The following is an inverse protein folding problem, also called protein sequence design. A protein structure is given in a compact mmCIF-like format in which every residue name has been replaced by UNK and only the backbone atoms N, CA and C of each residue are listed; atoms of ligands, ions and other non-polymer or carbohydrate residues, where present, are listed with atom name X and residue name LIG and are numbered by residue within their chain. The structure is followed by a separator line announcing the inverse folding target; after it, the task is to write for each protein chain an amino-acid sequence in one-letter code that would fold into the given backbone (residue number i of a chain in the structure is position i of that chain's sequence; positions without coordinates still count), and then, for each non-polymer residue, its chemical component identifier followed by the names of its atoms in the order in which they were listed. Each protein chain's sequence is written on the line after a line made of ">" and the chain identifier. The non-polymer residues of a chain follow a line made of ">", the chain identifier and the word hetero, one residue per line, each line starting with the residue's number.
data_IF_873217732212
#
_entry.id   IF_873217732212
#
_cell.length_a   1.000
_cell.length_b   1.000
_cell.length_c   1.000
_cell.angle_alpha   90.00
_cell.angle_beta   90.00
_cell.angle_gamma   90.00
#
_symmetry.space_group_name_H-M   'P 1'
#
loop_
_entity.id
_entity.type
_entity.pdbx_description
1 polymer ?
#
# COMPACT_ATOMS: atom_id res chain seq x y z
N UNK A 1 -4.75 21.52 5.32
CA UNK A 1 -6.10 20.36 5.84
C UNK A 1 -5.89 19.03 4.43
N UNK A 2 -6.09 17.54 4.97
CA UNK A 2 -6.06 16.87 3.76
C UNK A 2 -7.39 16.84 3.01
N UNK A 3 -7.10 16.02 1.98
CA UNK A 3 -7.96 16.08 0.91
C UNK A 3 -8.99 14.89 1.29
N UNK A 4 -10.37 15.00 0.98
CA UNK A 4 -11.35 13.73 1.04
C UNK A 4 -10.60 12.72 1.12
N UNK A 5 -11.20 11.41 1.20
CA UNK A 5 -10.80 10.09 1.50
C UNK A 5 -11.48 10.10 -0.35
N UNK A 6 -10.74 8.50 -0.53
CA UNK A 6 -10.65 8.22 -1.88
C UNK A 6 -12.27 7.53 -1.82
N UNK A 7 -12.43 6.79 -1.04
CA UNK A 7 -13.73 6.33 -1.11
C UNK A 7 -14.45 6.30 0.44
N UNK A 8 -16.16 5.39 0.72
CA UNK A 8 -16.40 5.53 1.87
C UNK A 8 -15.55 4.21 2.67
N UNK A 9 -15.38 3.94 3.52
CA UNK A 9 -14.54 2.96 4.69
C UNK A 9 -15.91 2.54 5.37
N UNK A 10 -17.26 3.12 5.72
CA UNK A 10 -18.41 2.72 6.31
C UNK A 10 -19.36 1.07 6.08
N UNK A 11 -18.77 0.89 4.60
CA UNK A 11 -19.48 0.11 3.88
C UNK A 11 -18.01 -1.34 3.90
N UNK A 12 -17.14 -1.18 4.60
CA UNK A 12 -16.22 -2.24 5.13
C UNK A 12 -15.75 -2.52 6.77
N UNK A 13 -15.69 -3.81 6.55
CA UNK A 13 -15.35 -4.27 8.08
C UNK A 13 -13.70 -3.93 8.29
N UNK A 14 -13.33 -3.15 9.04
CA UNK A 14 -11.64 -2.61 8.86
C UNK A 14 -11.11 -3.96 9.88
N UNK A 15 -11.77 -4.72 11.01
CA UNK A 15 -11.30 -5.72 11.79
C UNK A 15 -11.75 -7.31 11.26
N UNK A 16 -12.02 -7.29 9.86
CA UNK A 16 -12.31 -8.37 9.66
C UNK A 16 -11.16 -9.22 9.00
N UNK A 17 -11.82 -10.48 8.11
CA UNK A 17 -10.57 -11.01 7.85
C UNK A 17 -10.29 -10.91 6.42
N UNK A 18 -9.51 -10.49 5.98
CA UNK A 18 -8.79 -9.96 4.92
C UNK A 18 -9.04 -11.00 3.69
N UNK A 19 -9.58 -10.44 2.62
CA UNK A 19 -9.93 -11.40 1.25
C UNK A 19 -8.74 -11.91 0.59
N UNK A 20 -7.38 -11.13 0.97
CA UNK A 20 -6.35 -12.17 0.73
C UNK A 20 -5.49 -11.44 1.56
N UNK A 21 -4.72 -12.71 2.29
CA UNK A 21 -4.07 -12.81 3.61
C UNK A 21 -2.25 -12.46 2.89
N UNK A 22 -1.76 -12.42 4.18
CA UNK A 22 0.02 -12.24 3.90
C UNK A 22 0.40 -13.44 2.63
N UNK A 23 0.20 -14.69 2.85
CA UNK A 23 0.25 -15.93 2.05
C UNK A 23 0.21 -15.66 0.55
N UNK A 24 -1.33 -15.06 0.57
CA UNK A 24 -2.12 -14.61 -0.86
C UNK A 24 -0.81 -13.79 -1.84
N UNK A 25 -0.71 -12.63 -1.01
CA UNK A 25 0.31 -11.65 -1.33
C UNK A 25 1.62 -11.89 -1.84
N UNK A 26 2.26 -12.95 -1.53
CA UNK A 26 3.74 -13.82 -1.39
C UNK A 26 3.34 -14.39 -2.60
N UNK A 27 2.34 -14.64 -2.98
CA UNK A 27 2.45 -15.87 -3.89
C UNK A 27 2.26 -14.79 -5.36
N UNK A 28 2.01 -13.69 -5.33
CA UNK A 28 2.04 -12.68 -6.60
C UNK A 28 2.92 -11.85 -6.55
N UNK A 29 3.08 -10.85 -5.47
CA UNK A 29 4.83 -10.21 -5.20
C UNK A 29 5.81 -10.74 -4.92
N UNK A 30 6.74 -9.98 -5.49
CA UNK A 30 8.21 -10.80 -5.32
C UNK A 30 9.20 -10.27 -4.02
N UNK A 31 8.28 -9.83 -3.34
CA UNK A 31 9.07 -8.82 -2.16
C UNK A 31 8.50 -9.92 -0.75
N UNK A 32 9.81 -10.40 -0.02
CA UNK A 32 9.59 -11.50 0.91
C UNK A 32 10.63 -11.34 2.04
N UNK A 33 10.43 -11.58 3.24
CA UNK A 33 10.96 -11.46 4.78
C UNK A 33 11.01 -10.26 4.81
N UNK A 34 12.01 -8.93 5.31
CA UNK A 34 11.63 -8.16 6.17
C UNK A 34 11.26 -7.14 4.89
N UNK A 35 10.87 -7.21 3.53
CA UNK A 35 10.51 -6.58 2.53
C UNK A 35 8.98 -6.49 2.72
N UNK A 36 8.60 -7.83 2.61
CA UNK A 36 7.62 -7.75 2.77
C UNK A 36 6.21 -7.02 3.72
N UNK A 37 5.75 -5.55 3.05
CA UNK A 37 5.35 -5.05 3.90
C UNK A 37 3.77 -4.52 4.07
N UNK A 38 3.19 -5.61 3.37
CA UNK A 38 1.62 -5.36 2.55
C UNK A 38 1.01 -6.52 3.41
N UNK A 39 0.21 -6.72 4.42
CA UNK A 39 -0.64 -7.83 5.31
C UNK A 39 -1.43 -8.22 5.30
N UNK A 40 -2.23 -7.46 4.30
CA UNK A 40 -3.66 -7.89 3.78
C UNK A 40 -4.06 -6.93 3.17
N UNK A 41 -5.76 -7.44 2.15
CA UNK A 41 -6.27 -7.16 1.46
C UNK A 41 -7.84 -6.96 2.01
N UNK A 42 -8.45 -5.84 2.12
CA UNK A 42 -9.37 -6.43 2.59
C UNK A 42 -10.91 -5.88 1.87
N UNK A 43 -10.48 -5.12 0.42
CA UNK A 43 -12.01 -4.65 0.10
C UNK A 43 -11.51 -4.30 -1.62
N UNK A 44 -11.62 -4.12 -2.55
CA UNK A 44 -11.66 -3.43 -3.75
C UNK A 44 -12.89 -3.48 -4.69
N UNK A 45 -12.96 -2.55 -5.57
CA UNK A 45 -13.76 -2.22 -6.96
C UNK A 45 -13.08 -2.19 -7.72
N UNK A 46 -13.36 -3.38 -8.99
CA UNK A 46 -12.61 -3.44 -9.95
C UNK A 46 -13.17 -2.33 -10.75
N UNK A 47 -14.20 -2.45 -11.03
CA UNK A 47 -14.83 -1.14 -12.31
C UNK A 47 -14.05 0.43 -11.90
N UNK A 48 -14.22 0.57 -10.60
CA UNK A 48 -13.95 2.17 -10.52
C UNK A 48 -12.36 1.96 -9.91
N UNK A 49 -11.48 0.58 -10.19
CA UNK A 49 -9.92 0.40 -9.68
C UNK A 49 -9.56 1.31 -8.41
N UNK A 50 -10.32 0.74 -7.37
CA UNK A 50 -9.97 1.35 -5.88
C UNK A 50 -9.65 -0.34 -5.19
N UNK A 51 -8.96 -0.18 -4.37
CA UNK A 51 -8.34 -1.11 -3.02
C UNK A 51 -8.10 -0.69 -2.26
N UNK A 52 -8.25 -1.44 -0.91
CA UNK A 52 -8.08 -0.83 0.28
C UNK A 52 -7.46 -2.74 1.07
N UNK A 53 -5.85 -1.75 1.15
CA UNK A 53 -5.01 -3.17 2.11
C UNK A 53 -4.42 -2.51 3.12
N UNK A 54 -4.15 -2.88 3.86
CA UNK A 54 -3.58 -2.77 4.89
C UNK A 54 -2.26 -3.48 5.85
N UNK A 55 -1.20 -2.38 6.31
CA UNK A 55 -0.05 -2.91 7.42
C UNK A 55 -0.36 -2.95 8.72
N UNK A 56 0.27 -4.47 9.34
CA UNK A 56 0.17 -3.82 10.63
C UNK A 56 1.41 -4.14 11.37
N UNK A 57 1.43 -2.80 11.71
CA UNK A 57 3.15 -2.44 11.93
C UNK A 57 3.41 -2.76 13.02
N UNK A 58 3.93 -3.85 13.65
CA UNK A 58 4.90 -4.69 14.67
C UNK A 58 5.83 -3.97 15.37
N UNK A 59 6.53 -4.34 16.76
CA UNK A 59 7.72 -3.87 17.49
C UNK A 59 9.27 -4.99 16.73
N UNK A 60 8.92 -5.68 15.63
CA UNK A 60 9.47 -6.74 14.89
C UNK A 60 10.11 -6.21 13.70
N UNK A 61 9.53 -5.05 13.44
CA UNK A 61 10.44 -4.77 11.81
C UNK A 61 11.32 -4.11 11.82
N UNK A 62 12.02 -4.26 10.65
CA UNK A 62 13.75 -4.12 10.45
C UNK A 62 14.25 -2.73 10.88
N UNK A 63 13.36 -2.13 10.84
CA UNK A 63 13.64 -0.61 11.29
C UNK A 63 13.59 0.13 12.27
N UNK A 64 12.99 -0.63 13.72
CA UNK A 64 12.58 0.39 14.74
C UNK A 64 13.80 -0.14 15.51
N UNK A 65 14.97 -0.60 15.50
CA UNK A 65 15.50 -0.31 16.19
C UNK A 65 17.08 0.96 15.77
N UNK A 66 16.27 1.69 14.56
CA UNK A 66 17.42 2.42 13.95
C UNK A 66 16.77 3.83 13.87
N UNK A 67 15.03 3.95 13.50
CA UNK A 67 14.63 4.41 13.00
C UNK A 67 13.51 4.95 13.75
N UNK A 68 13.85 5.57 14.90
CA UNK A 68 14.45 6.45 15.33
C UNK A 68 15.26 5.70 16.72
N UNK A 69 16.31 5.15 17.12
CA UNK A 69 17.14 4.93 18.71
C UNK A 69 15.94 5.50 19.83
N UNK A 70 15.61 4.40 20.58
CA UNK A 70 14.40 5.03 21.52
C UNK A 70 13.08 5.13 21.15
N UNK A 71 13.28 6.13 20.06
CA UNK A 71 11.19 6.56 19.60
C UNK A 71 11.17 5.71 18.24
N UNK A 72 10.93 4.54 17.91
CA UNK A 72 10.33 3.76 16.48
C UNK A 72 9.57 4.25 15.95
N UNK A 73 9.69 5.29 14.76
CA UNK A 73 8.98 5.36 13.81
C UNK A 73 9.25 4.80 12.36
N UNK A 74 7.90 4.83 11.89
CA UNK A 74 7.74 3.76 10.34
C UNK A 74 8.47 4.61 9.63
N UNK A 75 9.47 4.67 8.74
CA UNK A 75 10.21 5.64 7.71
C UNK A 75 8.89 5.85 6.77
N UNK A 76 8.88 7.18 6.15
CA UNK A 76 8.27 7.17 5.75
C UNK A 76 8.54 6.72 4.32
N UNK A 77 9.65 6.47 3.95
CA UNK A 77 9.70 5.80 2.38
C UNK A 77 9.13 4.08 2.06
N UNK A 78 9.35 3.63 3.40
CA UNK A 78 8.75 2.09 3.70
C UNK A 78 7.20 2.33 4.07
N UNK A 79 6.12 3.59 4.13
CA UNK A 79 4.98 3.82 3.60
C UNK A 79 4.35 3.82 2.30
N UNK A 80 5.53 4.48 1.39
CA UNK A 80 5.59 4.33 0.45
C UNK A 80 5.69 3.22 -0.24
N UNK A 81 6.57 2.12 0.17
CA UNK A 81 6.68 1.37 -0.21
C UNK A 81 5.66 0.15 0.15
N UNK A 82 5.40 0.01 0.96
CA UNK A 82 3.84 -0.55 1.43
C UNK A 82 2.63 -0.39 0.38
N UNK A 83 2.35 0.57 -0.21
CA UNK A 83 1.59 1.63 -1.38
C UNK A 83 1.82 0.80 -2.11
N UNK A 84 2.97 1.05 -2.78
CA UNK A 84 3.75 0.34 -3.69
C UNK A 84 3.70 -1.35 -4.05
N UNK A 85 3.32 -1.92 -3.05
CA UNK A 85 3.46 -3.50 -2.80
C UNK A 85 1.64 -3.88 -3.17
N UNK A 86 0.43 -2.93 -2.30
CA UNK A 86 -0.63 -2.88 -2.84
C UNK A 86 -1.12 -2.75 -3.67
N UNK A 87 -0.28 -1.80 -4.95
CA UNK A 87 -1.09 -1.46 -5.92
C UNK A 87 -0.21 -2.64 -7.11
N UNK A 88 1.05 -3.13 -6.62
CA UNK A 88 1.40 -4.23 -7.68
C UNK A 88 0.51 -5.42 -7.50
N UNK A 89 0.64 -5.63 -6.34
CA UNK A 89 -0.77 -7.06 -6.00
C UNK A 89 -2.29 -6.65 -6.45
N UNK A 90 -2.61 -5.17 -6.61
CA UNK A 90 -3.77 -5.00 -7.24
C UNK A 90 -3.94 -5.69 -8.67
N UNK A 91 -2.89 -4.45 -9.18
CA UNK A 91 -2.86 -4.42 -11.12
C UNK A 91 -2.48 -5.71 -11.32
N UNK A 92 -1.94 -6.42 -10.31
CA UNK A 92 -1.58 -8.29 -11.11
C UNK A 92 -2.59 -9.26 -10.57
N UNK A 93 -3.11 -9.27 -9.49
CA UNK A 93 -4.34 -9.86 -9.10
C UNK A 93 -5.58 -10.03 -9.68
N UNK A 94 -5.83 -8.77 -9.75
CA UNK A 94 -7.19 -8.09 -9.89
C UNK A 94 -7.35 -7.53 -11.73
N UNK A 95 -6.59 -6.72 -11.97
CA UNK A 95 -6.67 -6.01 -13.25
C UNK A 95 -5.76 -7.01 -14.15
N UNK A 96 -5.05 -8.25 -13.73
CA UNK A 96 -4.62 -9.50 -14.94
C UNK A 96 -2.92 -8.70 -15.12
N UNK A 97 -2.45 -7.91 -14.94
CA UNK A 97 -1.39 -7.19 -15.34
C UNK A 97 -0.07 -8.43 -15.57
N UNK A 98 0.69 -8.65 -16.41
CA UNK A 98 1.63 -9.85 -16.58
C UNK A 98 2.98 -9.64 -16.49
N UNK A 99 3.92 -10.26 -15.66
CA UNK A 99 5.19 -9.62 -15.33
C UNK A 99 5.96 -8.97 -14.12
N UNK A 100 7.26 -8.75 -14.35
CA UNK A 100 7.44 -8.23 -13.19
C UNK A 100 6.65 -6.68 -13.43
N UNK A 101 6.60 -6.05 -11.75
CA UNK A 101 5.92 -4.90 -11.70
C UNK A 101 7.25 -3.75 -11.22
N UNK A 102 7.80 -3.30 -12.02
CA UNK A 102 8.89 -2.34 -11.48
C UNK A 102 8.23 -0.72 -11.04
N UNK A 103 8.98 -0.02 -10.15
CA UNK A 103 8.94 0.95 -9.67
C UNK A 103 9.12 2.39 -10.71
N UNK A 104 8.24 2.92 -10.84
CA UNK A 104 8.85 4.04 -12.09
C UNK A 104 8.77 5.37 -11.69
N UNK A 105 7.98 5.98 -10.74
CA UNK A 105 8.18 6.72 -10.38
C UNK A 105 7.20 7.46 -9.10
N UNK A 106 7.60 8.22 -8.45
CA UNK A 106 7.05 9.17 -7.69
C UNK A 106 6.79 10.67 -7.95
N UNK A 107 5.58 10.57 -8.28
CA UNK A 107 5.59 12.37 -8.70
C UNK A 107 5.49 13.22 -7.57
N UNK A 108 4.31 12.31 -6.58
CA UNK A 108 4.58 13.67 -5.30
C UNK A 108 4.49 12.41 -4.39
N UNK A 109 4.95 13.24 -2.90
CA UNK A 109 4.49 12.22 -1.46
C UNK A 109 4.24 13.40 -0.63
N UNK A 110 3.55 13.29 0.45
CA UNK A 110 3.10 14.22 1.45
C UNK A 110 3.29 13.55 2.83
N UNK A 111 4.05 13.72 3.81
CA UNK A 111 4.00 12.42 4.83
C UNK A 111 2.96 13.40 5.95
N UNK A 112 2.38 13.94 6.58
CA UNK A 112 1.22 14.48 7.64
C UNK A 112 1.46 13.91 8.84
N UNK A 113 1.87 12.87 9.21
CA UNK A 113 1.70 12.94 10.91
C UNK A 113 2.86 11.10 10.62
N UNK A 114 3.33 10.71 12.23
CA UNK A 114 4.32 9.59 12.20
C UNK A 114 2.73 8.09 12.42
N UNK A 115 3.30 7.16 12.43
CA UNK A 115 3.21 5.45 12.60
C UNK A 115 4.11 4.89 13.13
N UNK A 116 3.42 4.57 14.17
CA UNK A 116 4.23 3.38 15.53
C UNK A 116 4.00 2.32 15.61
N UNK A 117 4.41 1.03 16.19
CA UNK A 117 4.96 -0.19 16.21
C UNK A 117 2.91 -0.13 17.62
N UNK A 118 2.36 -1.17 16.66
CA UNK A 118 0.98 -0.99 17.46
C UNK A 118 0.09 -0.29 16.51
N UNK A 119 0.16 0.32 15.29
CA UNK A 119 -0.77 0.71 14.73
C UNK A 119 -0.99 -0.10 13.89
N UNK A 120 -1.97 -0.21 13.05
CA UNK A 120 -2.52 -0.39 11.55
C UNK A 120 -2.39 0.54 10.68
N UNK A 121 -1.81 0.58 9.45
CA UNK A 121 -1.67 1.69 8.56
C UNK A 121 -2.96 1.08 7.42
N UNK A 122 -3.86 1.24 7.72
CA UNK A 122 -4.22 1.32 6.15
C UNK A 122 -4.41 1.71 4.96
N UNK A 123 -4.10 1.32 3.89
CA UNK A 123 -3.93 1.74 2.30
C UNK A 123 -4.75 1.93 1.30
N UNK A 124 -5.40 3.51 0.72
CA UNK A 124 -6.71 3.01 -0.06
C UNK A 124 -6.01 3.45 -1.12
N UNK A 125 -6.02 2.94 -2.02
CA UNK A 125 -5.26 2.64 -3.24
C UNK A 125 -6.58 3.11 -4.60
N UNK A 126 -6.41 4.36 -5.55
CA UNK A 126 -6.97 4.17 -7.08
C UNK A 126 -6.38 3.98 -8.03
N UNK A 127 -6.34 3.14 -8.86
CA UNK A 127 -5.53 3.49 -10.15
C UNK A 127 -6.14 4.82 -11.07
N UNK A 128 -5.32 5.55 -11.58
CA UNK A 128 -6.11 6.49 -11.81
C UNK A 128 -5.72 6.41 -13.78
N UNK A 129 -4.54 5.92 -13.96
CA UNK A 129 -4.24 5.78 -15.36
C UNK A 129 -3.94 4.23 -15.51
N UNK A 130 -4.31 3.62 -16.52
CA UNK A 130 -3.74 1.87 -16.77
C UNK A 130 -3.77 1.94 -18.30
N UNK A 131 -2.80 1.34 -18.70
CA UNK A 131 -2.12 1.05 -20.04
C UNK A 131 -2.40 -0.56 -20.33
N UNK A 132 -2.90 -1.11 -20.04
CA UNK A 132 -3.09 -2.64 -20.61
C UNK A 132 -1.36 -3.04 -21.09
N UNK A 133 -0.70 -3.83 -20.51
CA UNK A 133 0.07 -4.70 -20.76
C UNK A 133 1.70 -3.54 -20.66
N UNK A 134 1.91 -2.01 -19.99
CA UNK A 134 2.46 -1.64 -19.95
C UNK A 134 2.92 -0.58 -18.75
N UNK A 135 1.59 0.21 -17.68
CA UNK A 135 1.97 1.06 -17.07
C UNK A 135 1.02 1.48 -16.66
N UNK A 136 1.27 2.05 -15.30
CA UNK A 136 -0.71 2.19 -14.48
C UNK A 136 0.18 3.36 -13.76
N UNK A 137 -0.94 4.69 -12.98
CA UNK A 137 -0.71 5.65 -12.27
C UNK A 137 -1.54 5.38 -11.05
N UNK A 138 -1.23 5.79 -9.97
CA UNK A 138 -1.86 5.33 -9.05
C UNK A 138 -2.11 6.91 -8.16
N UNK A 139 -3.16 6.80 -7.40
CA UNK A 139 -3.09 7.58 -6.09
C UNK A 139 -3.03 6.53 -4.63
N UNK A 140 -2.55 7.05 -3.88
CA UNK A 140 -2.63 6.02 -2.74
C UNK A 140 -2.47 7.44 -1.54
N UNK A 141 -3.70 6.31 -0.15
CA UNK A 141 -3.66 7.65 0.97
C UNK A 141 -3.34 6.49 1.87
N UNK A 142 -2.41 6.82 3.11
CA UNK A 142 -2.25 5.99 4.20
C UNK A 142 -3.26 6.63 5.67
N UNK A 143 -4.23 5.89 6.47
CA UNK A 143 -4.40 6.11 7.58
C UNK A 143 -4.24 5.72 8.52
N UNK A 144 -4.06 6.14 9.69
CA UNK A 144 -4.00 5.48 11.12
C UNK A 144 -5.53 6.06 12.25
N UNK A 145 -6.04 5.39 12.48
CA UNK A 145 -7.31 5.59 13.76
C UNK A 145 -8.00 6.60 12.60
N UNK A 146 -8.08 6.47 11.74
CA UNK A 146 -9.04 7.75 10.71
C UNK A 146 -8.02 9.25 10.30
N UNK A 147 -7.05 9.27 10.97
CA UNK A 147 -6.16 10.36 10.23
C UNK A 147 -5.28 9.66 9.56
N UNK A 148 -5.37 10.67 8.39
CA UNK A 148 -4.34 10.77 7.10
C UNK A 148 -2.80 10.71 7.23
N UNK A 149 -1.96 10.21 7.57
CA UNK A 149 -0.86 9.95 7.86
C UNK A 149 0.04 10.27 7.23
N UNK A 150 -0.09 9.74 5.34
CA UNK A 150 0.68 10.26 4.10
C UNK A 150 -0.35 9.76 3.11
N UNK A 151 0.18 10.99 2.05
CA UNK A 151 -0.43 10.66 0.16
C UNK A 151 0.51 10.41 -0.22
N UNK A 152 0.46 9.90 -1.82
CA UNK A 152 1.48 9.26 -3.00
C UNK A 152 0.53 9.49 -4.06
N UNK A 153 1.26 10.08 -5.40
CA UNK A 153 1.04 9.41 -6.44
C UNK A 153 2.22 8.89 -7.05
N UNK A 154 2.15 7.69 -7.32
CA UNK A 154 3.11 6.67 -7.90
C UNK A 154 3.06 5.95 -9.55
N UNK A 155 4.04 5.83 -10.01
CA UNK A 155 3.44 4.89 -11.26
C UNK A 155 4.58 3.97 -11.09
N UNK A 156 3.83 2.37 -11.93
CA UNK A 156 4.50 1.25 -11.91
C UNK A 156 4.41 1.12 -13.54
N UNK A 157 5.46 0.14 -14.04
CA UNK A 157 5.69 -0.68 -15.04
C UNK A 157 5.78 -1.78 -15.24
N UNK A 158 5.00 -2.08 -16.27
CA UNK A 158 5.63 -3.65 -16.32
C UNK A 158 6.35 -4.34 -17.20
N UNK A 159 7.93 -4.33 -16.54
CA UNK A 159 9.11 -5.49 -17.15
C UNK A 159 9.12 -6.22 -17.56
N UNK A 160 9.42 -6.71 -18.69
CA UNK A 160 9.71 -7.76 -19.09
C UNK A 160 11.40 -8.70 -18.64
N UNK A 161 11.53 -9.29 -17.70
CA UNK A 161 13.03 -9.79 -17.40
C UNK A 161 13.01 -11.16 -18.02
#
# INVERSE_FOLDING_TARGET
>A
MPPPLLFDLSKVNLAGKPIFNRDDILKVNPQNYEMQQLDGVLWYDKPDMLVLGYKDVTDKEFWVRGHIPGRPLMPGVIMIESAAQLLSFFVKQIMGLQGFIGFASIESAKFRSTVEPGQRLLLLGKITKFRVGRKYDAYIQGLVNGTMVFETEVSGMAVHI
#
